data_IF_974869060580
#
_entry.id   IF_974869060580
#
_cell.length_a   1.000
_cell.length_b   1.000
_cell.length_c   1.000
_cell.angle_alpha   90.00
_cell.angle_beta   90.00
_cell.angle_gamma   90.00
#
_symmetry.space_group_name_H-M   'P 1'
#
loop_
_entity.id
_entity.type
_entity.pdbx_description
1 polymer ?
#
# COMPACT_ATOMS: atom_id res chain seq x y z
N UNK A 1 -36.25 -31.91 44.11
CA UNK A 1 -36.60 -30.87 42.91
C UNK A 1 -35.07 -30.20 42.84
N UNK A 2 -34.24 -30.41 42.19
CA UNK A 2 -33.53 -29.52 41.05
C UNK A 2 -34.19 -28.28 40.93
N UNK A 3 -33.45 -27.17 40.70
CA UNK A 3 -31.85 -26.98 39.90
C UNK A 3 -32.01 -25.37 40.18
N UNK A 4 -30.49 -25.13 39.95
CA UNK A 4 -30.31 -23.71 39.12
C UNK A 4 -28.87 -22.86 39.99
N UNK A 5 -27.43 -24.20 39.11
CA UNK A 5 -27.37 -23.83 37.99
C UNK A 5 -27.01 -22.19 37.59
N UNK A 6 -25.36 -21.57 37.81
CA UNK A 6 -24.46 -22.15 37.20
C UNK A 6 -23.21 -21.17 37.42
N UNK A 7 -21.78 -21.63 38.08
CA UNK A 7 -20.72 -21.28 38.02
C UNK A 7 -20.45 -19.90 36.68
N UNK A 8 -19.70 -19.34 37.63
CA UNK A 8 -18.61 -18.28 37.12
C UNK A 8 -17.88 -18.82 36.28
N UNK A 9 -17.41 -18.64 35.15
CA UNK A 9 -16.06 -19.16 34.39
C UNK A 9 -15.24 -18.57 35.25
N UNK A 10 -14.71 -19.12 35.20
CA UNK A 10 -12.80 -19.20 35.85
C UNK A 10 -12.41 -18.55 33.88
N UNK A 11 -12.12 -18.11 33.75
CA UNK A 11 -11.45 -17.62 32.25
C UNK A 11 -10.16 -16.87 32.73
N UNK A 12 -8.62 -18.02 32.53
CA UNK A 12 -7.67 -17.43 32.64
C UNK A 12 -7.28 -16.64 32.15
N UNK A 13 -6.79 -15.43 32.98
CA UNK A 13 -6.05 -14.22 32.19
C UNK A 13 -4.68 -14.31 32.43
N UNK A 14 -4.17 -14.97 30.88
CA UNK A 14 -3.19 -14.82 30.17
C UNK A 14 -3.05 -15.52 28.77
N UNK A 15 -2.11 -14.54 27.60
CA UNK A 15 -1.78 -15.20 26.62
C UNK A 15 -2.78 -14.32 25.67
N UNK A 16 -3.91 -12.83 25.87
CA UNK A 16 -4.28 -12.62 24.73
C UNK A 16 -3.65 -10.94 24.48
N UNK A 17 -2.85 -10.37 25.27
CA UNK A 17 -2.48 -8.94 25.34
C UNK A 17 -1.03 -8.47 25.26
N UNK A 18 -0.60 -10.27 24.52
CA UNK A 18 0.52 -9.36 23.52
C UNK A 18 0.17 -9.62 21.98
N UNK A 19 -1.06 -10.25 21.40
CA UNK A 19 -0.81 -10.35 20.32
C UNK A 19 -1.20 -8.84 19.81
N UNK A 20 -2.27 -8.24 20.55
CA UNK A 20 -2.93 -6.42 20.38
C UNK A 20 -1.94 -6.05 20.58
N UNK A 21 -0.55 -6.00 21.13
CA UNK A 21 0.28 -4.71 21.49
C UNK A 21 0.91 -4.85 20.53
N UNK A 22 1.59 -6.26 19.74
CA UNK A 22 2.09 -6.12 18.28
C UNK A 22 1.29 -6.42 17.30
N UNK A 23 0.26 -6.16 16.72
CA UNK A 23 -0.83 -5.70 15.67
C UNK A 23 -0.54 -4.52 15.78
N UNK A 24 -0.99 -3.47 17.02
CA UNK A 24 -0.63 -2.01 17.21
C UNK A 24 0.52 -1.41 16.78
N UNK A 25 1.51 -2.17 17.32
CA UNK A 25 3.18 -1.84 17.06
C UNK A 25 3.41 -2.04 15.24
N UNK A 26 2.96 -3.07 15.01
CA UNK A 26 3.37 -3.17 13.18
C UNK A 26 2.18 -2.40 12.71
N UNK A 27 1.07 -2.20 12.88
CA UNK A 27 0.08 -0.93 12.32
C UNK A 27 0.96 0.48 12.30
N UNK A 28 1.27 0.82 13.42
CA UNK A 28 1.50 1.80 13.96
C UNK A 28 3.26 2.24 12.95
N UNK A 29 4.25 0.82 12.92
CA UNK A 29 5.01 0.99 11.97
C UNK A 29 5.07 0.56 10.34
N UNK A 30 3.78 0.37 9.93
CA UNK A 30 3.29 0.55 8.50
C UNK A 30 2.40 1.78 8.46
N UNK A 31 1.43 2.88 9.08
CA UNK A 31 1.41 3.55 8.73
C UNK A 31 2.70 4.58 8.43
N UNK A 32 3.49 4.27 9.64
CA UNK A 32 4.95 4.96 9.10
C UNK A 32 6.10 4.87 8.10
N UNK A 33 5.66 3.62 7.64
CA UNK A 33 6.46 3.28 6.53
C UNK A 33 5.69 4.32 5.37
N UNK A 34 3.95 4.30 5.60
CA UNK A 34 3.29 4.56 4.27
C UNK A 34 3.63 6.41 3.61
N UNK A 35 3.96 6.77 5.34
CA UNK A 35 4.15 8.48 5.12
C UNK A 35 5.51 8.56 4.72
N UNK A 36 6.55 7.79 5.22
CA UNK A 36 7.64 7.63 4.25
C UNK A 36 8.22 8.02 3.19
N UNK A 37 7.07 6.89 2.24
CA UNK A 37 7.36 6.45 0.90
C UNK A 37 6.52 7.54 0.36
N UNK A 38 5.40 7.95 1.11
CA UNK A 38 4.70 9.19 0.32
C UNK A 38 5.70 10.53 0.41
N UNK A 39 6.44 10.71 1.27
CA UNK A 39 7.23 12.00 1.10
C UNK A 39 8.58 11.48 0.21
N UNK A 40 8.99 10.61 0.17
CA UNK A 40 9.92 10.08 -0.92
C UNK A 40 9.26 10.45 -2.88
N UNK A 41 7.92 9.37 -2.85
CA UNK A 41 7.13 10.22 -3.72
C UNK A 41 7.31 11.21 -4.18
N UNK A 42 6.46 12.13 -3.06
CA UNK A 42 6.79 13.59 -3.14
C UNK A 42 7.88 14.09 -3.79
N UNK A 43 8.82 13.90 -3.21
CA UNK A 43 10.23 14.51 -3.64
C UNK A 43 10.34 14.58 -4.89
N UNK A 44 10.33 13.11 -5.27
CA UNK A 44 10.55 13.04 -6.75
C UNK A 44 9.84 13.15 -7.72
N UNK A 45 8.39 13.48 -7.30
CA UNK A 45 6.98 14.30 -8.17
C UNK A 45 7.86 15.35 -8.49
N UNK A 46 8.35 16.62 -7.23
CA UNK A 46 8.30 18.00 -7.33
C UNK A 46 9.94 18.20 -8.19
N UNK A 47 10.41 17.00 -7.79
CA UNK A 47 12.12 17.05 -9.31
C UNK A 47 11.60 16.90 -10.49
N UNK A 48 10.69 15.99 -10.76
CA UNK A 48 10.38 15.75 -12.29
C UNK A 48 9.30 16.78 -12.81
N UNK A 49 8.33 17.41 -11.46
CA UNK A 49 7.56 18.11 -12.62
C UNK A 49 8.54 19.63 -12.64
N UNK A 50 9.60 20.04 -11.55
CA UNK A 50 10.59 20.77 -12.23
C UNK A 50 11.05 20.93 -13.47
N UNK A 51 11.54 19.98 -13.42
CA UNK A 51 12.79 19.73 -14.86
C UNK A 51 11.97 19.64 -15.92
N UNK A 52 10.97 19.32 -15.78
CA UNK A 52 9.64 19.40 -17.22
C UNK A 52 9.03 20.64 -17.08
N UNK A 53 8.79 21.13 -16.56
CA UNK A 53 7.67 22.32 -16.14
C UNK A 53 8.29 24.07 -16.46
N UNK A 54 9.26 24.15 -15.67
CA UNK A 54 10.30 24.92 -15.58
C UNK A 54 11.60 25.13 -16.64
N UNK A 55 11.18 26.13 -17.08
CA UNK A 55 12.50 26.21 -18.54
C UNK A 55 12.67 27.97 -18.79
N UNK A 56 12.02 28.76 -17.96
CA UNK A 56 12.16 30.39 -18.24
C UNK A 56 12.96 30.83 -16.65
N UNK A 57 14.38 31.08 -16.43
CA UNK A 57 14.57 31.64 -15.83
C UNK A 57 14.99 33.25 -15.90
N UNK A 58 14.15 33.73 -16.80
CA UNK A 58 14.52 35.62 -17.02
C UNK A 58 13.59 36.12 -15.56
N UNK A 59 13.07 35.26 -14.45
CA UNK A 59 11.98 36.39 -13.92
C UNK A 59 12.30 35.42 -12.70
N UNK A 60 11.84 35.69 -11.61
CA UNK A 60 11.65 35.06 -10.33
C UNK A 60 9.88 34.64 -9.83
N UNK A 61 9.27 35.20 -10.78
CA UNK A 61 8.00 34.61 -10.87
C UNK A 61 7.69 33.23 -11.38
N UNK A 62 7.09 32.34 -11.50
CA UNK A 62 6.41 31.40 -12.07
C UNK A 62 5.32 31.80 -13.26
N UNK A 63 5.66 31.83 -14.75
CA UNK A 63 4.93 32.29 -15.55
C UNK A 63 3.35 31.44 -15.52
N UNK A 64 2.44 31.57 -16.15
CA UNK A 64 1.09 31.18 -15.95
C UNK A 64 1.20 29.96 -16.73
N UNK A 65 2.12 29.85 -17.74
CA UNK A 65 2.70 28.24 -18.46
C UNK A 65 3.24 27.41 -17.76
N UNK A 66 4.14 27.59 -16.80
CA UNK A 66 4.90 26.46 -15.92
C UNK A 66 3.64 26.27 -15.10
N UNK A 67 2.77 27.30 -14.10
CA UNK A 67 1.95 26.94 -13.63
C UNK A 67 1.06 25.78 -14.00
N UNK A 68 0.13 25.83 -15.24
CA UNK A 68 -0.38 25.01 -15.80
C UNK A 68 0.18 23.80 -16.53
N UNK A 69 1.49 23.75 -16.31
CA UNK A 69 2.33 22.55 -17.18
C UNK A 69 2.23 21.88 -15.47
N UNK A 70 2.79 22.66 -14.51
CA UNK A 70 2.96 22.19 -13.31
C UNK A 70 1.84 21.64 -12.43
N UNK A 71 1.06 21.84 -12.75
CA UNK A 71 -0.38 21.10 -12.43
C UNK A 71 -0.85 20.07 -13.21
N UNK A 72 -0.79 19.95 -14.50
CA UNK A 72 -1.34 18.63 -14.84
C UNK A 72 0.09 17.62 -15.36
N UNK A 73 1.37 18.06 -15.10
CA UNK A 73 2.35 17.15 -14.56
C UNK A 73 2.05 16.59 -13.05
N UNK A 74 1.41 17.07 -11.89
CA UNK A 74 0.92 16.26 -10.87
C UNK A 74 -0.29 15.44 -10.99
N UNK A 75 -1.03 16.11 -12.02
CA UNK A 75 -2.19 15.10 -12.18
C UNK A 75 -1.71 13.69 -13.00
N UNK A 76 -1.07 14.17 -14.26
CA UNK A 76 -1.02 12.84 -15.23
C UNK A 76 -0.09 12.01 -14.24
N UNK A 77 1.09 12.21 -13.68
CA UNK A 77 1.65 11.52 -12.75
C UNK A 77 1.47 10.42 -11.76
N UNK A 78 -0.08 11.18 -10.90
CA UNK A 78 -0.87 10.29 -9.99
C UNK A 78 -1.56 9.29 -11.04
N UNK A 79 -2.46 10.19 -12.15
CA UNK A 79 -2.76 8.75 -13.03
C UNK A 79 -1.99 8.10 -13.75
N UNK A 80 -1.02 8.16 -14.12
CA UNK A 80 -0.06 7.15 -14.03
C UNK A 80 0.51 6.29 -13.07
N UNK A 81 0.51 6.43 -12.44
CA UNK A 81 1.16 5.24 -10.86
C UNK A 81 -0.14 4.60 -10.39
N UNK A 82 -1.27 5.40 -10.38
CA UNK A 82 -2.64 4.32 -10.33
C UNK A 82 -2.39 3.44 -11.62
N UNK A 83 -2.32 3.27 -12.77
CA UNK A 83 -2.46 2.41 -13.72
C UNK A 83 -1.44 1.78 -13.68
N UNK A 84 -0.30 1.96 -13.90
CA UNK A 84 1.02 1.07 -13.45
C UNK A 84 0.77 0.07 -12.46
N UNK A 85 0.25 0.52 -11.08
CA UNK A 85 -0.26 -0.42 -10.02
C UNK A 85 -1.30 -0.85 -10.42
N UNK A 86 -2.13 -0.71 -11.32
CA UNK A 86 -3.50 -1.61 -11.64
C UNK A 86 -2.68 -3.01 -12.54
N UNK A 87 -1.63 -2.79 -13.29
CA UNK A 87 -0.90 -3.27 -14.43
C UNK A 87 -0.27 -4.64 -13.68
N UNK A 88 0.34 -3.82 -12.96
CA UNK A 88 1.34 -4.95 -12.08
C UNK A 88 0.96 -5.59 -11.29
N UNK A 89 -0.35 -5.06 -10.54
CA UNK A 89 -1.64 -6.18 -10.06
C UNK A 89 -1.86 -7.33 -10.56
N UNK A 90 -2.46 -7.11 -11.75
CA UNK A 90 -2.51 -7.77 -12.77
C UNK A 90 -1.59 -8.77 -13.17
N UNK A 91 -0.46 -8.84 -13.23
CA UNK A 91 0.49 -9.31 -14.24
C UNK A 91 0.91 -10.12 -12.43
N UNK A 92 1.12 -9.84 -11.62
CA UNK A 92 1.57 -10.24 -10.31
C UNK A 92 0.35 -11.52 -10.06
N UNK A 93 -0.79 -11.56 -10.32
CA UNK A 93 -2.21 -12.02 -10.16
C UNK A 93 -1.61 -13.41 -11.31
N UNK A 94 -1.67 -12.96 -12.35
CA UNK A 94 -1.15 -14.28 -13.77
C UNK A 94 0.08 -14.98 -13.12
N UNK A 95 1.07 -14.60 -12.62
CA UNK A 95 2.52 -15.16 -12.70
C UNK A 95 1.87 -16.69 -11.44
N UNK A 96 1.56 -15.68 -10.42
CA UNK A 96 0.98 -16.61 -9.01
C UNK A 96 0.52 -17.55 -9.81
N UNK A 97 -0.90 -17.25 -10.61
CA UNK A 97 -1.90 -18.54 -10.81
C UNK A 97 -0.91 -19.75 -11.83
N UNK A 98 0.19 -19.14 -12.95
CA UNK A 98 0.86 -19.89 -14.01
C UNK A 98 1.52 -20.82 -12.63
N UNK A 99 2.00 -20.12 -12.05
CA UNK A 99 3.05 -20.81 -10.43
C UNK A 99 2.28 -21.91 -10.12
N UNK A 100 1.25 -21.85 -9.65
CA UNK A 100 0.06 -22.76 -9.25
C UNK A 100 -0.20 -23.63 -10.17
N UNK A 101 -0.41 -23.23 -11.41
CA UNK A 101 -0.85 -24.17 -12.44
C UNK A 101 0.50 -25.41 -12.48
N UNK A 102 1.69 -25.07 -13.02
CA UNK A 102 2.84 -25.48 -12.71
C UNK A 102 2.81 -26.50 -11.20
N UNK A 103 2.48 -25.76 -10.24
CA UNK A 103 3.01 -26.71 -9.14
C UNK A 103 1.45 -28.13 -8.80
N UNK A 104 0.80 -27.44 -9.51
CA UNK A 104 -0.56 -28.85 -9.86
C UNK A 104 -0.32 -29.66 -10.88
N UNK A 105 0.06 -28.96 -11.93
CA UNK A 105 0.91 -30.57 -12.71
C UNK A 105 1.91 -31.44 -12.62
N UNK A 106 2.74 -31.24 -11.05
CA UNK A 106 3.89 -31.08 -10.65
C UNK A 106 3.56 -32.24 -9.16
N UNK A 107 2.32 -32.16 -9.45
CA UNK A 107 1.34 -33.34 -7.76
C UNK A 107 2.07 -32.62 -6.58
N UNK A 108 2.37 -31.35 -6.59
CA UNK A 108 2.80 -31.21 -5.04
C UNK A 108 1.88 -30.27 -4.30
N UNK A 109 0.71 -29.90 -4.62
CA UNK A 109 -0.19 -29.20 -4.05
C UNK A 109 -1.80 -29.86 -4.24
N UNK A 110 -2.30 -30.10 -3.39
CA UNK A 110 -3.56 -30.53 -3.24
C UNK A 110 -4.91 -29.00 -3.33
N UNK A 111 -5.60 -29.30 -4.18
CA UNK A 111 -6.85 -28.26 -4.18
C UNK A 111 -7.28 -27.95 -2.84
N UNK A 112 -7.73 -26.43 -2.86
CA UNK A 112 -8.41 -26.08 -1.58
C UNK A 112 -9.68 -26.91 -1.15
N UNK A 113 -9.88 -27.10 -0.44
CA UNK A 113 -11.67 -28.13 0.02
C UNK A 113 -12.36 -26.65 -0.46
#
# INVERSE_FOLDING_TARGET
MVWGSSSKPAESVTDGAAADSVLAQMQQSEQVKQLKDFLMSYNKLSELCFDSCVHDFTTRRVLDAEDTCSSNCVEKYLKLNQRVSQRFQEYQTLQNEQALALAQTAGLYPPPK
#
